data_IF_580082644907
#
_entry.id   IF_580082644907
#
_cell.length_a   1.000
_cell.length_b   1.000
_cell.length_c   1.000
_cell.angle_alpha   90.00
_cell.angle_beta   90.00
_cell.angle_gamma   90.00
#
_symmetry.space_group_name_H-M   'P 1'
#
loop_
_entity.id
_entity.type
_entity.pdbx_description
1 polymer ?
#
# COMPACT_ATOMS: atom_id res chain seq x y z
N UNK A 1 -3.40 8.45 -16.31
CA UNK A 1 -3.13 7.60 -14.42
C UNK A 1 -1.60 8.22 -14.58
N UNK A 2 -0.76 8.96 -13.67
CA UNK A 2 0.71 8.37 -13.80
C UNK A 2 0.21 7.45 -12.59
N UNK A 3 1.79 6.63 -13.02
CA UNK A 3 2.00 5.51 -12.75
C UNK A 3 3.12 5.88 -11.75
N UNK A 4 2.67 5.51 -10.44
CA UNK A 4 3.65 6.05 -9.16
C UNK A 4 5.26 4.33 -9.10
N UNK A 5 4.25 3.70 -9.03
CA UNK A 5 5.37 2.08 -8.91
C UNK A 5 4.73 1.36 -10.29
N UNK A 6 5.54 1.92 -11.27
CA UNK A 6 5.59 1.68 -12.57
C UNK A 6 6.85 0.55 -12.82
N UNK A 7 7.52 0.58 -12.11
CA UNK A 7 8.38 -0.95 -12.13
C UNK A 7 7.89 -1.89 -11.02
N UNK A 8 7.33 -1.73 -10.67
CA UNK A 8 6.59 -2.90 -9.67
C UNK A 8 5.68 -3.35 -10.21
N UNK A 9 5.49 -5.18 -10.66
CA UNK A 9 4.22 -5.58 -10.86
C UNK A 9 3.40 -5.94 -9.67
N UNK A 10 1.91 -6.50 -9.88
CA UNK A 10 1.20 -6.82 -8.96
C UNK A 10 1.71 -7.95 -8.23
N UNK A 11 1.87 -7.66 -6.78
CA UNK A 11 3.07 -9.02 -5.78
C UNK A 11 1.98 -10.33 -6.08
N UNK A 12 2.58 -11.28 -5.71
CA UNK A 12 1.75 -12.31 -6.42
C UNK A 12 2.21 -13.95 -4.77
N UNK A 13 1.54 -14.45 -4.77
CA UNK A 13 1.60 -15.55 -4.04
C UNK A 13 2.90 -17.03 -4.96
N UNK A 14 4.00 -17.00 -4.73
CA UNK A 14 4.74 -17.86 -4.86
C UNK A 14 5.58 -18.92 -3.98
N UNK A 15 5.18 -19.05 -3.17
CA UNK A 15 5.23 -19.90 -1.83
C UNK A 15 6.30 -19.95 -1.06
N UNK A 16 6.71 -20.84 -0.16
CA UNK A 16 7.60 -20.64 1.05
C UNK A 16 9.10 -20.54 0.79
N UNK A 17 9.23 -21.31 -0.24
CA UNK A 17 10.93 -21.64 -1.52
C UNK A 17 11.38 -20.23 -2.15
N UNK A 18 9.92 -19.79 -2.24
CA UNK A 18 10.26 -18.36 -3.15
C UNK A 18 11.82 -17.29 -2.61
N UNK A 19 12.80 -17.29 -3.58
CA UNK A 19 13.37 -15.82 -3.03
C UNK A 19 13.16 -14.71 -3.79
N UNK A 20 12.01 -14.98 -4.39
CA UNK A 20 11.96 -13.08 -4.82
C UNK A 20 10.96 -12.26 -3.33
N UNK A 21 11.82 -10.98 -3.36
CA UNK A 21 11.58 -10.28 -2.26
C UNK A 21 10.12 -9.89 -1.98
N UNK A 22 9.53 -9.66 -3.80
CA UNK A 22 8.33 -8.95 -3.92
C UNK A 22 7.21 -10.25 -4.10
N UNK A 23 7.48 -11.13 -3.72
CA UNK A 23 6.34 -11.99 -3.51
C UNK A 23 5.64 -12.63 -2.27
N UNK A 24 4.46 -13.24 -2.09
CA UNK A 24 4.27 -13.14 -0.88
C UNK A 24 4.52 -15.20 -1.01
N UNK A 25 4.90 -15.14 0.31
CA UNK A 25 5.55 -16.75 0.27
C UNK A 25 4.22 -17.67 1.60
N UNK A 26 3.49 -16.89 2.20
CA UNK A 26 2.64 -17.16 3.44
C UNK A 26 1.24 -17.11 2.51
N UNK A 27 0.95 -15.75 2.34
CA UNK A 27 -0.11 -15.24 1.82
C UNK A 27 -0.90 -15.82 0.58
N UNK A 28 -2.05 -16.81 0.46
CA UNK A 28 -2.39 -17.21 -0.56
C UNK A 28 -3.41 -16.52 -0.47
N UNK A 29 -4.44 -15.77 -0.57
CA UNK A 29 -5.67 -15.23 -0.63
C UNK A 29 -6.86 -16.52 -0.94
N UNK A 30 -6.71 -16.90 -1.81
CA UNK A 30 -7.35 -18.05 -2.28
C UNK A 30 -7.69 -19.73 -1.35
N UNK A 31 -6.09 -19.49 -0.72
CA UNK A 31 -6.26 -20.76 0.18
C UNK A 31 -7.09 -20.98 0.80
N UNK A 32 -8.33 -21.84 1.24
CA UNK A 32 -9.06 -22.29 2.61
C UNK A 32 -8.15 -22.42 3.59
N UNK A 33 -8.42 -21.68 4.75
CA UNK A 33 -8.20 -21.94 5.99
C UNK A 33 -9.50 -22.52 7.02
N UNK A 34 -9.73 -23.27 7.54
CA UNK A 34 -10.94 -23.78 8.17
C UNK A 34 -12.55 -23.24 7.72
N UNK A 35 -11.61 -24.15 5.90
CA UNK A 35 -13.19 -23.30 5.12
C UNK A 35 -13.70 -21.91 4.68
N UNK A 36 -13.01 -21.60 5.16
CA UNK A 36 -12.95 -19.76 4.69
C UNK A 36 -11.79 -19.23 4.02
N UNK A 37 -11.71 -18.10 2.67
CA UNK A 37 -10.59 -17.85 2.28
C UNK A 37 -9.51 -17.22 3.25
N UNK A 38 -8.08 -17.25 3.19
CA UNK A 38 -7.44 -16.36 3.77
C UNK A 38 -7.44 -15.07 4.03
N UNK A 39 -7.55 -14.53 3.07
CA UNK A 39 -8.06 -12.88 2.40
C UNK A 39 -9.78 -12.55 3.35
N UNK A 40 -10.34 -13.39 3.54
CA UNK A 40 -11.40 -13.12 4.39
C UNK A 40 -11.28 -13.37 6.06
N UNK A 41 -10.38 -14.18 6.32
CA UNK A 41 -9.71 -14.25 7.53
C UNK A 41 -9.01 -12.88 8.04
N UNK A 42 -7.95 -12.46 7.09
CA UNK A 42 -7.26 -11.70 7.54
C UNK A 42 -7.67 -10.42 7.13
N UNK A 43 -8.05 -9.95 6.23
CA UNK A 43 -9.40 -8.93 5.86
C UNK A 43 -8.07 -7.32 5.67
N UNK A 44 -6.37 -7.66 5.55
CA UNK A 44 -5.51 -6.88 5.49
C UNK A 44 -6.07 -5.36 4.73
N UNK A 45 -5.53 -4.32 5.91
CA UNK A 45 -5.42 -2.87 5.63
C UNK A 45 -4.81 -2.15 5.36
N UNK A 46 -4.60 -1.00 4.50
CA UNK A 46 -2.96 -0.64 4.49
C UNK A 46 -3.79 0.36 5.27
N UNK A 47 -2.51 1.48 6.76
CA UNK A 47 -2.87 2.78 7.22
C UNK A 47 -2.59 3.56 6.17
N UNK A 48 -3.90 4.77 5.70
CA UNK A 48 -3.15 5.34 5.05
C UNK A 48 -2.52 6.53 5.52
N UNK A 49 -2.35 7.08 6.57
CA UNK A 49 -1.50 7.69 7.26
C UNK A 49 -0.50 7.66 7.08
N UNK A 50 0.30 6.89 8.02
CA UNK A 50 1.63 5.94 7.57
C UNK A 50 1.92 5.71 6.34
N UNK A 51 1.29 5.25 5.15
CA UNK A 51 1.82 4.83 4.28
C UNK A 51 1.83 6.52 3.11
N UNK A 52 0.67 7.01 3.10
CA UNK A 52 1.00 8.22 2.18
C UNK A 52 1.26 9.97 3.00
N UNK A 53 0.81 9.76 3.95
CA UNK A 53 0.99 11.20 4.55
C UNK A 53 1.84 11.58 5.70
N UNK A 54 2.40 10.29 6.23
CA UNK A 54 3.91 10.76 7.24
C UNK A 54 4.99 10.47 6.22
N UNK A 55 5.75 11.66 6.68
CA UNK A 55 7.06 12.58 5.79
C UNK A 55 8.20 11.84 6.04
N UNK A 56 8.45 10.75 7.18
CA UNK A 56 9.34 10.50 8.24
C UNK A 56 10.12 11.23 8.99
N UNK A 57 9.33 12.29 9.42
CA UNK A 57 9.64 12.84 10.46
C UNK A 57 9.92 12.21 11.84
N UNK A 58 10.71 12.76 12.86
CA UNK A 58 10.94 12.25 14.35
C UNK A 58 10.73 13.84 15.20
N UNK A 59 10.86 13.38 16.10
CA UNK A 59 11.39 14.41 16.94
C UNK A 59 12.50 14.94 17.29
N UNK A 60 13.60 14.76 16.48
CA UNK A 60 14.77 15.18 16.12
C UNK A 60 15.32 15.43 15.02
N UNK A 61 14.34 15.22 13.81
CA UNK A 61 14.79 15.84 13.10
C UNK A 61 13.27 15.59 11.36
N UNK A 62 13.91 16.85 10.63
CA UNK A 62 12.68 16.82 9.22
C UNK A 62 12.53 15.73 9.01
N UNK A 63 11.39 15.88 8.21
CA UNK A 63 11.22 14.54 7.09
C UNK A 63 12.27 14.06 5.87
N UNK A 64 12.10 12.83 5.72
CA UNK A 64 13.26 12.27 5.32
C UNK A 64 12.78 11.73 3.15
N UNK A 65 11.46 11.75 3.52
CA UNK A 65 10.91 11.23 2.61
C UNK A 65 10.45 12.37 1.10
N UNK A 66 11.01 12.08 -0.13
CA UNK A 66 10.37 12.51 -1.12
C UNK A 66 9.92 12.26 -2.21
N UNK A 67 8.32 12.87 -1.18
CA UNK A 67 7.17 12.06 -2.26
C UNK A 67 6.63 13.24 -3.28
N UNK A 68 6.33 12.72 -4.69
CA UNK A 68 5.68 13.95 -5.44
C UNK A 68 4.36 14.56 -4.89
N UNK A 69 3.66 13.82 -4.04
CA UNK A 69 2.19 14.31 -3.64
C UNK A 69 1.90 15.09 -2.15
N UNK A 70 3.70 15.47 -1.90
CA UNK A 70 4.17 15.92 -0.73
C UNK A 70 4.41 17.56 -0.95
N UNK A 71 5.22 17.56 -2.49
CA UNK A 71 5.35 18.80 -2.88
C UNK A 71 4.97 19.82 -2.79
N UNK A 72 5.15 21.25 -3.00
CA UNK A 72 4.41 22.46 -2.74
C UNK A 72 3.41 22.82 -3.75
N UNK A 73 2.10 22.97 -3.52
CA UNK A 73 1.18 23.18 -5.11
C UNK A 73 -0.13 23.17 -4.34
N UNK A 74 -1.10 23.01 -5.51
CA UNK A 74 -2.33 23.55 -4.95
C UNK A 74 -2.69 22.11 -4.05
N UNK A 75 -3.72 22.59 -2.85
CA UNK A 75 -3.74 21.19 -2.05
C UNK A 75 -4.78 19.77 -2.15
N UNK A 76 -5.64 20.54 -3.39
CA UNK A 76 -6.76 19.29 -3.69
C UNK A 76 -5.93 18.80 -4.57
N UNK A 77 -4.90 19.18 -5.71
CA UNK A 77 -4.39 18.59 -6.98
C UNK A 77 -3.40 17.53 -6.24
N UNK A 78 -2.84 18.08 -5.12
CA UNK A 78 -1.78 17.08 -3.94
C UNK A 78 -2.29 15.85 -3.43
N UNK A 79 -3.81 16.27 -3.05
CA UNK A 79 -5.09 15.01 -2.88
C UNK A 79 -5.33 14.32 -3.29
N UNK A 80 -5.51 14.68 -4.25
CA UNK A 80 -6.37 13.51 -5.71
C UNK A 80 -4.72 12.54 -6.49
N UNK A 81 -3.56 13.46 -6.49
CA UNK A 81 -2.49 13.16 -6.43
C UNK A 81 -2.32 11.52 -5.70
N UNK A 82 -2.21 11.99 -4.35
CA UNK A 82 -2.16 10.68 -3.16
C UNK A 82 -2.38 9.94 -3.14
N UNK A 83 -4.28 10.36 -3.99
CA UNK A 83 -5.64 9.38 -3.50
C UNK A 83 -5.16 8.12 -4.69
N UNK A 84 -4.71 8.60 -5.78
CA UNK A 84 -4.21 8.06 -6.99
C UNK A 84 -2.94 6.81 -7.11
N UNK A 85 -2.20 7.48 -6.39
CA UNK A 85 -1.09 6.44 -5.60
C UNK A 85 -1.24 5.35 -4.89
N UNK A 86 -2.27 5.95 -3.99
CA UNK A 86 -2.86 5.03 -3.05
C UNK A 86 -3.84 4.16 -3.24
N UNK A 87 -4.72 4.03 -4.60
CA UNK A 87 -5.45 2.95 -5.07
C UNK A 87 -4.56 2.66 -6.27
N UNK A 88 -3.37 2.76 -6.64
CA UNK A 88 -2.78 1.70 -7.04
C UNK A 88 -1.47 1.47 -5.98
N UNK A 89 -1.36 1.73 -5.25
CA UNK A 89 -0.65 0.91 -4.09
C UNK A 89 -1.32 -0.79 -3.85
N UNK A 90 -2.62 -0.19 -3.48
CA UNK A 90 -3.99 -1.49 -3.33
C UNK A 90 -4.19 -2.03 -4.04
N UNK A 91 -4.45 -1.99 -5.33
CA UNK A 91 -4.44 -2.63 -6.81
C UNK A 91 -3.06 -3.38 -6.50
N UNK A 92 -1.54 -3.03 -6.19
CA UNK A 92 -1.07 -3.90 -6.54
C UNK A 92 -0.20 -4.65 -5.52
N UNK A 93 -0.63 -4.43 -4.07
CA UNK A 93 -0.72 -5.53 -2.77
C UNK A 93 -2.32 -6.85 -2.93
N UNK A 94 -3.08 -6.45 -3.97
CA UNK A 94 -4.18 -7.25 -4.11
C UNK A 94 -5.27 -6.50 -3.41
N UNK A 95 -5.86 -5.83 -2.66
CA UNK A 95 -7.22 -5.38 -3.07
C UNK A 95 -7.52 -5.34 -1.25
N UNK A 96 -6.15 -4.15 -0.63
CA UNK A 96 -6.30 -4.10 0.65
C UNK A 96 -7.54 -3.00 1.01
N UNK A 97 -7.79 -3.57 1.83
CA UNK A 97 -9.13 -2.31 2.31
C UNK A 97 -8.55 -0.76 3.06
N UNK A 98 -9.25 -0.02 2.18
CA UNK A 98 -8.63 1.43 3.13
C UNK A 98 -9.28 1.53 4.41
N UNK A 99 -8.38 1.71 5.17
CA UNK A 99 -8.85 2.90 6.84
C UNK A 99 -8.21 3.87 6.66
N UNK A 100 -9.35 4.42 6.27
CA UNK A 100 -8.99 5.65 6.33
C UNK A 100 -9.72 6.10 7.88
N UNK A 101 -8.90 7.06 8.51
CA UNK A 101 -9.23 7.53 9.71
C UNK A 101 -10.94 8.16 9.82
N UNK A 102 -11.84 7.77 10.55
CA UNK A 102 -13.02 8.35 10.44
C UNK A 102 -12.61 8.94 11.61
N UNK A 103 -12.83 10.05 11.29
CA UNK A 103 -13.20 11.79 12.40
C UNK A 103 -14.94 11.34 13.00
#
# INVERSE_FOLDING_TARGET
MQTYFDQLDRVRYEGPKSTNPLAFRHYNPDELVLGKRMEDHLRFAACYWHTFCWNGADMFGVGSFDRPWQQPGDALEMAKRKADVAFEFFHKLKRALLLLPRR
#
